data_IF_690360403626
#
_entry.id   IF_690360403626
#
_cell.length_a   1.000
_cell.length_b   1.000
_cell.length_c   1.000
_cell.angle_alpha   90.00
_cell.angle_beta   90.00
_cell.angle_gamma   90.00
#
_symmetry.space_group_name_H-M   'P 1'
#
loop_
_entity.id
_entity.type
_entity.pdbx_description
1 polymer ?
#
# COMPACT_ATOMS: atom_id res chain seq x y z
N UNK A 1 3.69 -24.24 -27.71
CA UNK A 1 2.11 -24.30 -28.67
C UNK A 1 1.60 -24.05 -29.10
N UNK A 2 2.27 -22.19 -29.90
CA UNK A 2 1.40 -21.73 -30.70
C UNK A 2 1.58 -21.85 -32.33
N UNK A 3 2.49 -22.59 -32.69
CA UNK A 3 2.36 -22.62 -34.13
C UNK A 3 1.61 -24.16 -34.73
N UNK A 4 1.09 -24.32 -33.81
CA UNK A 4 -0.44 -25.70 -34.29
C UNK A 4 -1.47 -24.78 -34.63
N UNK A 5 -1.64 -24.28 -33.71
CA UNK A 5 -3.13 -23.32 -34.48
C UNK A 5 -2.43 -22.54 -35.21
N UNK A 6 -1.50 -21.74 -35.80
CA UNK A 6 -1.83 -20.51 -36.88
C UNK A 6 -1.78 -21.49 -38.19
N UNK A 7 -0.98 -22.55 -38.37
CA UNK A 7 -1.49 -23.80 -39.47
C UNK A 7 -2.62 -23.84 -39.88
N UNK A 8 -3.26 -24.06 -38.90
CA UNK A 8 -4.46 -24.87 -39.01
C UNK A 8 -6.00 -23.61 -39.02
N UNK A 9 -5.23 -22.11 -39.05
CA UNK A 9 -6.45 -21.38 -39.54
C UNK A 9 -6.02 -20.65 -40.78
N UNK A 10 -5.08 -20.57 -41.33
CA UNK A 10 -4.13 -20.70 -42.74
C UNK A 10 -4.91 -21.73 -43.82
N UNK A 11 -4.64 -23.11 -43.12
CA UNK A 11 -5.48 -24.16 -44.15
C UNK A 11 -6.60 -23.72 -44.23
N UNK A 12 -7.59 -23.53 -43.71
CA UNK A 12 -8.91 -23.19 -43.82
C UNK A 12 -9.51 -22.14 -44.77
N UNK A 13 -8.33 -20.80 -44.36
CA UNK A 13 -8.55 -19.56 -44.92
C UNK A 13 -7.96 -20.41 -46.73
N UNK A 14 -6.82 -21.06 -47.08
CA UNK A 14 -6.48 -21.44 -47.78
C UNK A 14 -7.82 -22.14 -48.90
N UNK A 15 -8.26 -23.38 -48.21
CA UNK A 15 -9.56 -24.59 -48.29
C UNK A 15 -10.82 -23.02 -48.81
N UNK A 16 -11.18 -22.20 -48.55
CA UNK A 16 -12.33 -21.39 -48.51
C UNK A 16 -12.16 -20.37 -49.66
N UNK A 17 -10.82 -20.35 -49.88
CA UNK A 17 -10.37 -19.36 -51.11
C UNK A 17 -10.04 -20.20 -52.43
N UNK A 18 -9.96 -21.42 -52.41
CA UNK A 18 -10.03 -22.55 -53.27
C UNK A 18 -11.72 -22.65 -53.71
N UNK A 19 -12.56 -23.27 -52.69
CA UNK A 19 -14.09 -22.98 -53.15
C UNK A 19 -14.49 -22.24 -53.64
N UNK A 20 -13.86 -20.87 -52.91
CA UNK A 20 -14.87 -19.53 -53.57
C UNK A 20 -14.18 -19.66 -55.14
N UNK A 21 -12.83 -19.65 -55.51
CA UNK A 21 -12.77 -19.95 -56.99
C UNK A 21 -13.56 -20.78 -57.52
N UNK A 22 -13.30 -22.18 -56.94
CA UNK A 22 -14.35 -23.09 -57.82
C UNK A 22 -15.84 -22.82 -58.35
N UNK A 23 -16.23 -22.11 -57.11
CA UNK A 23 -17.73 -21.79 -57.56
C UNK A 23 -18.01 -20.34 -58.42
N UNK A 24 -16.57 -19.26 -58.63
CA UNK A 24 -16.52 -18.23 -59.44
C UNK A 24 -16.61 -18.98 -60.76
N UNK A 25 -15.42 -20.25 -60.76
CA UNK A 25 -14.88 -20.79 -62.32
C UNK A 25 -16.49 -21.84 -63.15
N UNK A 26 -16.80 -22.30 -62.19
CA UNK A 26 -18.32 -22.86 -62.44
C UNK A 26 -19.57 -22.19 -62.64
N UNK A 27 -19.45 -20.66 -62.63
CA UNK A 27 -20.26 -19.71 -62.90
C UNK A 27 -20.15 -19.03 -63.97
N UNK A 28 -18.37 -18.68 -64.16
CA UNK A 28 -18.04 -18.34 -65.66
C UNK A 28 -18.15 -19.00 -66.61
N UNK A 29 -18.06 -20.76 -66.07
CA UNK A 29 -18.10 -21.90 -67.72
C UNK A 29 -19.46 -22.28 -67.99
N UNK A 30 -20.59 -21.82 -67.04
CA UNK A 30 -22.00 -21.82 -67.73
C UNK A 30 -22.33 -20.33 -68.96
N UNK A 31 -21.77 -19.50 -69.61
CA UNK A 31 -21.82 -18.41 -69.75
C UNK A 31 -21.85 -18.70 -71.72
N UNK A 32 -21.41 -19.94 -72.17
CA UNK A 32 -21.49 -20.18 -73.31
C UNK A 32 -21.80 -21.38 -74.02
N UNK A 33 -23.30 -21.76 -74.34
CA UNK A 33 -23.22 -22.45 -75.10
C UNK A 33 -24.46 -23.97 -74.98
N UNK A 34 -25.90 -23.39 -74.57
CA UNK A 34 -26.88 -24.40 -74.26
C UNK A 34 -28.37 -24.32 -74.75
N UNK A 35 -28.92 -24.70 -75.79
CA UNK A 35 -30.30 -24.55 -75.84
C UNK A 35 -31.54 -24.68 -74.97
N UNK A 36 -32.01 -23.10 -74.79
CA UNK A 36 -32.80 -22.84 -73.14
C UNK A 36 -33.73 -21.97 -73.60
N UNK A 37 -34.49 -22.07 -75.09
CA UNK A 37 -35.03 -21.04 -75.44
C UNK A 37 -36.36 -21.60 -75.43
N UNK A 38 -36.96 -23.25 -75.29
CA UNK A 38 -37.99 -23.75 -74.81
C UNK A 38 -39.05 -24.10 -73.47
N UNK A 39 -38.20 -23.11 -72.50
CA UNK A 39 -38.47 -24.16 -70.73
C UNK A 39 -39.10 -22.55 -70.28
N UNK A 40 -39.31 -21.49 -70.82
CA UNK A 40 -39.44 -20.61 -70.31
C UNK A 40 -40.90 -20.57 -70.18
N UNK A 41 -41.77 -21.48 -69.90
CA UNK A 41 -43.34 -21.18 -69.89
C UNK A 41 -43.71 -22.36 -68.64
N UNK A 42 -42.74 -23.33 -67.98
CA UNK A 42 -42.48 -24.43 -66.78
C UNK A 42 -42.13 -24.18 -65.88
N UNK A 43 -41.45 -23.13 -65.74
CA UNK A 43 -40.35 -22.62 -64.38
C UNK A 43 -41.44 -22.15 -62.81
N UNK A 44 -42.85 -21.28 -63.34
CA UNK A 44 -43.19 -20.79 -62.23
C UNK A 44 -44.29 -21.88 -61.57
N UNK A 45 -44.36 -23.04 -61.47
CA UNK A 45 -44.96 -23.83 -60.60
C UNK A 45 -44.05 -25.17 -60.08
N UNK A 46 -42.88 -24.81 -60.33
CA UNK A 46 -41.83 -25.89 -59.72
C UNK A 46 -40.63 -24.66 -58.49
N UNK A 47 -40.83 -23.85 -58.48
CA UNK A 47 -39.81 -23.28 -57.86
C UNK A 47 -40.45 -22.68 -56.44
N UNK A 48 -41.72 -22.86 -56.05
CA UNK A 48 -42.06 -23.10 -54.61
C UNK A 48 -41.33 -24.17 -53.31
N UNK A 49 -40.86 -24.85 -53.62
CA UNK A 49 -40.71 -25.74 -52.58
C UNK A 49 -39.53 -25.87 -52.22
N UNK A 50 -38.40 -25.22 -53.13
CA UNK A 50 -36.88 -24.90 -53.25
C UNK A 50 -36.51 -23.50 -52.39
N UNK A 51 -37.48 -22.24 -52.71
CA UNK A 51 -37.41 -21.39 -51.74
C UNK A 51 -37.42 -21.68 -50.09
N UNK A 52 -38.03 -22.52 -49.44
CA UNK A 52 -38.06 -22.98 -48.48
C UNK A 52 -37.52 -23.96 -47.90
N UNK A 53 -36.89 -25.00 -49.00
CA UNK A 53 -35.82 -26.03 -48.75
C UNK A 53 -34.73 -25.76 -48.22
N UNK A 54 -34.15 -24.06 -49.21
CA UNK A 54 -33.34 -23.28 -48.86
C UNK A 54 -33.12 -22.35 -48.17
N UNK A 55 -33.85 -22.13 -47.42
CA UNK A 55 -34.19 -21.17 -46.27
C UNK A 55 -33.62 -22.01 -44.69
N UNK A 56 -34.04 -23.84 -44.66
CA UNK A 56 -34.13 -24.42 -44.06
C UNK A 56 -32.13 -24.95 -43.71
N UNK A 57 -31.98 -25.09 -45.15
CA UNK A 57 -30.68 -25.49 -45.32
C UNK A 57 -29.33 -24.39 -44.78
N UNK A 58 -29.91 -22.89 -44.82
CA UNK A 58 -28.83 -21.69 -44.55
C UNK A 58 -29.32 -21.74 -43.05
N UNK A 59 -30.26 -22.52 -42.38
CA UNK A 59 -30.27 -22.25 -40.90
C UNK A 59 -29.02 -22.05 -39.77
N UNK A 60 -28.69 -23.10 -39.85
CA UNK A 60 -27.31 -23.76 -39.15
C UNK A 60 -26.09 -23.12 -39.67
N UNK A 61 -25.94 -22.48 -40.58
CA UNK A 61 -25.26 -21.09 -40.98
C UNK A 61 -25.23 -20.09 -41.08
N UNK A 62 -26.57 -19.61 -40.78
CA UNK A 62 -27.04 -18.26 -39.88
C UNK A 62 -26.67 -18.11 -38.34
N UNK A 63 -26.79 -19.44 -37.42
CA UNK A 63 -26.90 -19.93 -36.17
C UNK A 63 -25.19 -19.34 -35.77
N UNK A 64 -24.27 -20.13 -36.60
CA UNK A 64 -22.85 -20.60 -36.61
C UNK A 64 -22.31 -18.90 -36.70
N UNK A 65 -23.29 -17.87 -37.24
CA UNK A 65 -22.57 -16.41 -37.89
C UNK A 65 -23.04 -15.72 -36.47
N UNK A 66 -24.08 -16.29 -36.01
CA UNK A 66 -24.83 -15.48 -34.64
C UNK A 66 -23.77 -15.54 -33.60
N UNK A 67 -23.27 -17.38 -33.52
CA UNK A 67 -22.60 -17.91 -32.36
C UNK A 67 -21.46 -17.42 -32.23
N UNK A 68 -20.82 -17.10 -33.36
CA UNK A 68 -19.72 -16.16 -33.43
C UNK A 68 -19.43 -14.85 -32.91
N UNK A 69 -20.42 -14.33 -33.17
CA UNK A 69 -20.41 -12.64 -32.83
C UNK A 69 -20.82 -12.29 -31.60
N UNK A 70 -21.55 -13.26 -30.76
CA UNK A 70 -21.76 -13.29 -29.79
C UNK A 70 -20.89 -13.87 -28.90
N UNK A 71 -20.19 -15.09 -29.44
CA UNK A 71 -18.75 -14.86 -28.65
C UNK A 71 -17.96 -14.55 -28.72
N UNK A 72 -17.31 -13.53 -29.33
CA UNK A 72 -16.55 -12.39 -29.55
C UNK A 72 -16.76 -10.93 -28.86
N UNK A 73 -18.58 -10.68 -29.23
CA UNK A 73 -18.78 -9.62 -28.04
C UNK A 73 -18.66 -9.72 -26.57
N UNK A 74 -19.46 -11.13 -26.36
CA UNK A 74 -18.88 -11.40 -24.98
C UNK A 74 -17.86 -11.51 -24.23
N UNK A 75 -16.80 -11.97 -25.70
CA UNK A 75 -14.75 -12.02 -25.07
C UNK A 75 -14.48 -10.68 -24.88
N UNK A 76 -15.04 -9.36 -25.88
CA UNK A 76 -14.49 -7.76 -25.67
C UNK A 76 -15.14 -7.34 -24.36
N UNK A 77 -16.42 -7.91 -23.97
CA UNK A 77 -17.03 -7.21 -22.85
C UNK A 77 -16.33 -7.69 -21.68
N UNK A 78 -15.76 -8.99 -21.43
CA UNK A 78 -15.52 -9.51 -20.16
C UNK A 78 -14.04 -8.84 -19.81
N UNK A 79 -13.70 -8.54 -21.35
CA UNK A 79 -12.10 -8.05 -21.64
C UNK A 79 -11.93 -6.34 -20.88
N UNK A 80 -12.74 -6.10 -21.34
CA UNK A 80 -13.21 -4.73 -20.63
C UNK A 80 -13.68 -4.53 -19.63
N UNK A 81 -14.43 -5.17 -19.13
CA UNK A 81 -15.27 -5.48 -17.63
C UNK A 81 -13.76 -5.82 -16.89
N UNK A 82 -13.20 -6.30 -17.03
CA UNK A 82 -11.22 -6.74 -16.33
C UNK A 82 -10.77 -5.08 -16.60
N UNK A 83 -10.46 -4.77 -17.52
CA UNK A 83 -9.78 -3.58 -17.07
C UNK A 83 -10.53 -2.28 -16.53
N UNK A 84 -11.80 -2.44 -16.44
CA UNK A 84 -12.66 -1.23 -15.42
C UNK A 84 -12.46 -1.80 -14.21
N UNK A 85 -12.44 -3.06 -13.62
CA UNK A 85 -12.28 -3.56 -12.60
C UNK A 85 -10.78 -3.12 -12.31
N UNK A 86 -10.16 -3.56 -13.64
CA UNK A 86 -8.40 -3.43 -12.62
C UNK A 86 -7.93 -1.62 -12.44
N UNK A 87 -9.12 -0.54 -12.94
CA UNK A 87 -8.94 0.54 -12.89
C UNK A 87 -9.60 0.66 -11.57
N UNK A 88 -10.90 0.67 -11.14
CA UNK A 88 -11.85 0.73 -10.54
C UNK A 88 -10.57 0.47 -8.99
N UNK A 89 -10.51 -0.54 -9.14
CA UNK A 89 -9.01 -0.95 -7.84
C UNK A 89 -8.33 -0.01 -7.81
N UNK A 90 -7.62 0.84 -8.91
CA UNK A 90 -6.00 1.21 -8.73
C UNK A 90 -6.53 2.47 -8.15
N UNK A 91 -8.14 3.09 -8.76
CA UNK A 91 -8.22 4.43 -8.24
C UNK A 91 -8.43 4.27 -6.84
N UNK A 92 -9.44 3.00 -6.20
CA UNK A 92 -9.65 2.97 -4.87
C UNK A 92 -8.46 2.98 -3.82
N UNK A 93 -7.57 2.06 -4.33
CA UNK A 93 -6.24 2.16 -3.58
C UNK A 93 -5.14 3.19 -3.83
N UNK A 94 -5.84 4.39 -4.58
CA UNK A 94 -4.77 5.76 -4.60
C UNK A 94 -5.82 6.71 -3.93
N UNK A 95 -7.43 6.38 -3.83
CA UNK A 95 -8.01 7.03 -2.54
C UNK A 95 -7.63 6.79 -1.49
N UNK A 96 -7.96 5.55 -0.72
CA UNK A 96 -7.65 5.02 0.06
C UNK A 96 -5.96 5.76 0.66
N UNK A 97 -5.04 5.03 -0.11
CA UNK A 97 -3.58 6.30 0.01
C UNK A 97 -3.80 7.55 0.46
N UNK A 98 -4.25 8.34 -0.32
CA UNK A 98 -4.55 9.86 -0.17
C UNK A 98 -5.18 9.99 1.13
N UNK A 99 -5.89 9.43 1.04
CA UNK A 99 -7.10 9.59 2.53
C UNK A 99 -6.35 9.41 4.26
N UNK A 100 -5.71 8.44 4.01
CA UNK A 100 -4.20 7.85 4.85
C UNK A 100 -3.72 8.76 5.14
N UNK A 101 -2.81 9.39 4.49
CA UNK A 101 -1.96 10.62 3.64
C UNK A 101 -2.18 12.04 4.53
N UNK A 102 -3.77 12.78 4.02
CA UNK A 102 -4.82 13.54 4.95
C UNK A 102 -4.67 13.22 6.35
N UNK A 103 -5.08 12.19 6.50
CA UNK A 103 -5.54 11.75 7.82
C UNK A 103 -3.86 11.87 8.86
N UNK A 104 -3.12 11.41 8.61
CA UNK A 104 -1.53 11.52 8.83
C UNK A 104 -1.14 12.48 9.51
N UNK A 105 -1.63 13.70 8.20
CA UNK A 105 -0.74 14.93 8.06
C UNK A 105 -1.98 16.09 9.19
N UNK A 106 -2.79 15.21 9.23
CA UNK A 106 -4.27 16.44 10.32
C UNK A 106 -3.24 16.07 11.71
N UNK A 107 -3.55 14.84 11.65
CA UNK A 107 -3.06 14.69 13.25
C UNK A 107 -1.52 14.91 13.48
N UNK A 108 -0.73 15.15 12.69
CA UNK A 108 0.67 15.35 12.99
C UNK A 108 0.31 16.53 13.02
N UNK A 109 -0.22 17.76 12.70
CA UNK A 109 -0.33 18.98 12.59
C UNK A 109 -0.66 19.32 14.37
N UNK A 110 -1.66 18.32 14.48
CA UNK A 110 -2.36 18.69 16.04
C UNK A 110 -1.45 18.33 17.51
N UNK A 111 -0.53 17.15 16.89
CA UNK A 111 0.63 16.96 17.94
C UNK A 111 1.79 17.70 17.67
N UNK A 112 1.70 18.43 16.53
CA UNK A 112 2.95 19.59 16.58
C UNK A 112 2.64 20.95 17.01
N UNK A 113 1.61 21.42 17.01
CA UNK A 113 0.77 22.27 18.17
C UNK A 113 0.66 21.88 19.47
N UNK A 114 0.77 20.45 19.92
CA UNK A 114 0.37 20.25 21.15
C UNK A 114 1.51 20.46 21.96
N UNK A 115 2.80 20.20 20.76
CA UNK A 115 4.01 20.15 21.82
C UNK A 115 4.93 20.97 21.64
N UNK A 116 5.57 21.60 22.41
CA UNK A 116 6.84 22.33 22.25
C UNK A 116 7.93 21.97 20.90
N UNK A 117 7.18 22.30 19.65
CA UNK A 117 8.11 21.82 18.64
C UNK A 117 8.40 23.43 17.81
N UNK A 118 8.60 24.49 18.66
CA UNK A 118 9.12 25.85 17.89
C UNK A 118 10.56 25.39 17.77
N UNK A 119 10.98 25.82 16.56
CA UNK A 119 12.17 25.67 16.02
C UNK A 119 12.92 24.34 15.63
N UNK A 120 11.69 23.34 15.39
CA UNK A 120 12.08 22.00 14.76
C UNK A 120 11.71 22.35 13.16
N UNK A 121 12.04 21.66 11.99
CA UNK A 121 11.48 21.53 11.20
C UNK A 121 11.25 20.06 10.42
N UNK A 122 10.03 19.99 10.22
CA UNK A 122 9.42 18.49 10.06
C UNK A 122 9.99 18.30 8.87
N UNK A 123 10.66 16.82 8.65
CA UNK A 123 11.16 16.15 7.42
C UNK A 123 10.37 15.13 7.29
N UNK A 124 9.04 14.68 6.35
CA UNK A 124 8.42 13.61 6.07
C UNK A 124 9.09 12.67 5.41
N UNK A 125 9.29 11.21 6.11
CA UNK A 125 10.14 9.95 5.55
C UNK A 125 9.02 8.62 5.34
N UNK A 126 9.72 8.24 4.51
CA UNK A 126 8.91 6.83 3.75
C UNK A 126 10.06 5.23 4.47
N UNK A 127 9.18 4.58 5.19
CA UNK A 127 9.93 3.58 5.83
C UNK A 127 9.97 2.34 5.01
N UNK A 128 12.20 2.35 4.37
CA UNK A 128 12.20 1.68 3.38
C UNK A 128 12.80 0.33 3.74
N UNK A 129 13.14 0.06 4.88
CA UNK A 129 13.09 -1.31 5.35
C UNK A 129 13.52 -1.35 7.02
N UNK A 130 13.28 -2.39 7.27
CA UNK A 130 13.02 -2.84 8.78
C UNK A 130 14.23 -3.88 8.93
N UNK A 131 14.81 -4.12 10.37
CA UNK A 131 15.84 -5.05 11.01
C UNK A 131 15.30 -5.14 12.59
N UNK A 132 14.53 -6.22 12.54
CA UNK A 132 13.98 -7.03 13.76
C UNK A 132 14.74 -8.12 14.53
N UNK A 133 15.39 -7.82 15.33
CA UNK A 133 15.62 -8.77 16.15
C UNK A 133 15.33 -9.10 17.46
N UNK A 134 15.45 -10.25 18.02
CA UNK A 134 14.79 -9.76 19.35
C UNK A 134 15.58 -8.97 20.55
N UNK A 135 16.50 -8.21 20.13
CA UNK A 135 17.64 -7.61 21.23
C UNK A 135 17.90 -6.02 20.06
N UNK A 136 17.16 -5.75 18.71
CA UNK A 136 17.70 -4.58 18.16
C UNK A 136 16.16 -4.29 17.48
N UNK A 137 15.95 -2.94 17.45
CA UNK A 137 14.96 -2.46 16.89
C UNK A 137 15.31 -1.26 15.71
N UNK A 138 15.41 -1.11 14.31
CA UNK A 138 15.88 -0.35 13.69
C UNK A 138 14.88 -0.49 12.46
N UNK A 139 14.70 0.84 12.12
CA UNK A 139 14.51 1.11 10.72
C UNK A 139 15.18 2.18 9.59
N UNK A 140 15.08 1.67 8.59
CA UNK A 140 15.92 2.42 7.74
C UNK A 140 14.70 3.19 6.73
N UNK A 141 15.03 4.71 6.38
CA UNK A 141 13.76 5.61 6.05
C UNK A 141 14.14 6.61 5.20
N UNK A 142 13.37 6.86 4.12
CA UNK A 142 13.96 6.93 2.68
C UNK A 142 14.39 9.16 3.11
N UNK A 143 14.81 9.40 3.94
CA UNK A 143 15.28 10.57 4.19
C UNK A 143 16.52 10.84 4.83
N UNK A 144 17.87 11.28 4.40
CA UNK A 144 19.02 11.76 4.87
C UNK A 144 19.49 13.01 4.72
N UNK A 145 20.91 13.12 4.88
CA UNK A 145 21.58 14.42 5.39
C UNK A 145 21.62 15.05 4.00
N UNK A 146 21.03 15.42 2.81
CA UNK A 146 20.16 16.07 1.65
C UNK A 146 19.33 16.70 1.87
N UNK A 147 18.12 16.06 2.86
CA UNK A 147 16.91 16.78 2.95
C UNK A 147 17.38 17.29 4.47
N UNK A 148 18.82 17.53 5.03
CA UNK A 148 18.46 18.19 6.66
C UNK A 148 18.48 17.15 7.59
N UNK A 149 18.47 16.15 7.50
CA UNK A 149 18.46 15.33 8.42
C UNK A 149 20.02 14.77 9.33
N UNK A 150 20.31 14.66 10.47
CA UNK A 150 21.46 14.93 11.47
C UNK A 150 20.88 13.70 12.38
N UNK A 151 22.41 13.09 12.73
CA UNK A 151 22.25 12.03 14.03
C UNK A 151 21.43 12.67 14.90
N UNK A 152 20.72 11.70 16.32
CA UNK A 152 20.10 12.12 17.00
C UNK A 152 19.16 12.86 16.95
N UNK A 153 18.55 13.51 15.56
CA UNK A 153 17.21 13.93 15.32
C UNK A 153 15.96 12.79 15.84
N UNK A 154 15.35 13.61 16.22
CA UNK A 154 14.11 12.86 16.95
C UNK A 154 13.35 12.25 15.84
N UNK A 155 12.05 10.86 15.78
CA UNK A 155 11.62 10.36 15.03
C UNK A 155 10.22 10.64 15.63
N UNK A 156 9.38 11.10 14.75
CA UNK A 156 7.53 10.62 15.21
C UNK A 156 6.83 10.08 14.37
N UNK A 157 5.54 9.64 14.77
CA UNK A 157 4.18 9.55 14.00
C UNK A 157 3.54 10.55 14.54
N UNK A 158 2.22 10.85 13.84
CA UNK A 158 1.01 11.26 14.04
C UNK A 158 0.71 10.96 15.56
N UNK A 159 0.96 9.61 16.30
CA UNK A 159 0.63 9.02 17.67
C UNK A 159 2.00 9.25 18.75
N UNK A 160 2.85 9.27 18.20
CA UNK A 160 4.15 9.85 19.05
C UNK A 160 5.57 9.48 18.75
N UNK A 161 6.40 9.36 19.79
CA UNK A 161 7.71 9.23 19.67
C UNK A 161 8.41 7.42 19.05
N UNK A 162 9.14 7.77 17.84
CA UNK A 162 9.27 6.04 17.98
C UNK A 162 10.79 5.92 18.48
N UNK A 163 11.04 7.05 17.72
CA UNK A 163 12.88 7.01 18.23
C UNK A 163 13.39 8.31 17.78
N UNK A 164 15.27 7.66 17.61
CA UNK A 164 15.92 8.71 17.02
C UNK A 164 16.91 8.31 15.78
N UNK A 165 17.67 9.14 15.09
CA UNK A 165 18.41 8.59 13.81
C UNK A 165 19.73 8.32 14.67
N UNK A 166 19.88 6.79 13.87
CA UNK A 166 21.20 6.71 14.77
C UNK A 166 22.25 6.64 13.74
N UNK A 167 21.97 6.50 12.47
CA UNK A 167 23.12 6.76 11.20
C UNK A 167 22.36 7.49 10.07
N UNK A 168 23.20 8.64 9.27
CA UNK A 168 22.85 9.40 8.41
C UNK A 168 23.43 8.61 6.92
N UNK A 169 23.25 8.72 6.06
CA UNK A 169 23.81 8.67 4.80
C UNK A 169 23.23 9.90 3.55
N UNK A 170 23.77 9.95 2.78
CA UNK A 170 23.40 11.39 1.79
C UNK A 170 21.83 11.30 1.28
N UNK A 171 21.02 10.30 1.59
CA UNK A 171 19.65 9.83 1.26
C UNK A 171 18.90 8.99 1.81
N UNK A 172 19.46 8.80 2.91
CA UNK A 172 18.81 7.20 3.46
C UNK A 172 19.18 7.55 4.83
N UNK A 173 18.86 7.20 5.96
CA UNK A 173 19.23 7.13 7.35
C UNK A 173 18.45 6.23 7.69
N UNK A 174 19.16 5.45 9.15
CA UNK A 174 18.74 4.75 10.27
C UNK A 174 18.30 4.99 11.47
N UNK A 175 17.01 4.43 11.94
CA UNK A 175 16.43 5.48 13.10
C UNK A 175 16.59 3.97 14.18
N UNK A 176 16.85 3.94 15.47
CA UNK A 176 16.58 3.24 16.43
C UNK A 176 15.88 3.69 17.05
N UNK A 177 14.79 2.28 17.57
CA UNK A 177 13.29 2.44 18.04
C UNK A 177 13.98 2.66 19.64
N UNK A 178 12.86 3.54 19.94
CA UNK A 178 12.59 3.44 21.60
C UNK A 178 12.77 2.38 22.60
N UNK A 179 12.02 1.39 21.74
CA UNK A 179 11.73 -0.40 22.72
C UNK A 179 12.94 -0.83 22.14
N UNK A 180 14.45 -0.45 21.37
CA UNK A 180 15.22 -0.86 20.96
C UNK A 180 16.29 -0.50 22.59
N UNK A 181 16.67 -1.70 23.44
CA UNK A 181 16.98 -1.23 24.80
C UNK A 181 18.93 -0.68 24.35
N UNK A 182 19.25 -0.32 23.43
CA UNK A 182 20.37 0.33 22.54
C UNK A 182 20.19 2.10 22.67
N UNK A 183 18.98 2.09 22.13
CA UNK A 183 18.42 3.61 21.80
C UNK A 183 19.02 4.38 23.25
N UNK A 184 19.05 3.81 24.08
CA UNK A 184 19.16 4.63 25.46
C UNK A 184 17.78 5.07 25.74
N UNK A 185 18.18 5.88 26.99
CA UNK A 185 16.76 5.88 28.27
C UNK A 185 16.52 7.49 27.23
N UNK A 186 15.11 7.74 27.01
CA UNK A 186 14.46 8.62 26.72
C UNK A 186 13.56 9.51 28.04
N UNK A 187 13.87 10.82 28.83
CA UNK A 187 13.58 11.21 29.82
C UNK A 187 12.05 11.66 29.41
N UNK A 188 11.41 11.14 30.23
CA UNK A 188 9.97 11.34 30.38
C UNK A 188 9.01 11.70 31.41
N UNK A 189 8.19 12.23 31.38
CA UNK A 189 6.98 12.86 32.63
C UNK A 189 5.88 12.21 32.12
N UNK A 190 5.10 12.23 33.26
CA UNK A 190 3.64 11.89 33.64
C UNK A 190 2.80 13.22 33.05
N UNK A 191 1.90 13.35 32.55
CA UNK A 191 1.12 14.38 31.88
C UNK A 191 0.35 14.98 32.93
N UNK A 192 0.29 16.16 33.16
CA UNK A 192 -0.16 17.40 34.22
C UNK A 192 0.51 17.24 35.97
N UNK A 193 2.27 17.51 35.65
CA UNK A 193 2.95 17.84 36.38
C UNK A 193 3.38 16.53 37.69
N UNK A 194 2.98 15.35 36.63
CA UNK A 194 3.49 14.59 37.56
C UNK A 194 4.99 13.86 37.50
N UNK A 195 5.16 13.01 37.97
CA UNK A 195 6.71 12.43 38.61
C UNK A 195 7.72 12.32 36.99
N UNK A 196 8.84 12.38 36.96
CA UNK A 196 9.73 12.50 35.79
C UNK A 196 10.79 11.50 35.95
N UNK A 197 11.01 10.53 34.89
CA UNK A 197 12.22 9.57 35.08
C UNK A 197 12.36 9.23 33.53
N UNK A 198 13.34 7.71 33.54
CA UNK A 198 13.11 7.68 32.03
C UNK A 198 12.87 6.19 31.18
N UNK A 199 12.43 6.59 29.89
CA UNK A 199 11.15 5.42 29.42
C UNK A 199 12.83 4.56 28.91
N UNK A 200 12.81 3.03 29.04
CA UNK A 200 13.98 2.75 28.00
C UNK A 200 12.95 1.08 27.29
N UNK A 201 13.65 0.86 26.29
CA UNK A 201 13.39 -0.62 25.59
C UNK A 201 13.60 -1.54 26.59
N UNK A 202 12.62 -2.98 27.16
CA UNK A 202 12.80 -3.94 27.75
C UNK A 202 13.59 -5.11 26.92
N UNK A 203 14.59 -5.50 27.32
CA UNK A 203 15.46 -6.48 26.60
C UNK A 203 14.80 -7.73 26.96
N UNK A 204 14.26 -8.45 25.55
CA UNK A 204 13.31 -9.89 25.47
C UNK A 204 12.33 -9.65 25.33
N UNK A 205 11.46 -7.77 25.38
CA UNK A 205 10.11 -7.91 25.20
C UNK A 205 9.73 -6.75 24.37
N UNK A 206 9.93 -7.02 23.06
CA UNK A 206 9.68 -6.27 22.18
C UNK A 206 8.39 -5.34 21.98
N UNK A 207 8.13 -4.23 21.71
CA UNK A 207 7.26 -3.38 22.00
C UNK A 207 6.61 -2.97 23.08
N UNK A 208 7.30 -3.43 24.68
CA UNK A 208 7.31 -2.61 26.27
C UNK A 208 8.49 -1.79 26.14
N UNK A 209 8.38 -0.86 27.02
CA UNK A 209 8.70 0.20 27.17
C UNK A 209 9.05 0.10 29.02
N UNK A 210 10.30 0.36 29.98
CA UNK A 210 10.04 0.31 31.12
C UNK A 210 10.59 1.84 31.34
N UNK A 211 9.45 2.28 32.40
CA UNK A 211 9.59 3.88 32.87
C UNK A 211 10.07 3.60 34.41
N UNK A 212 11.39 4.33 34.71
CA UNK A 212 11.76 4.06 35.93
C UNK A 212 12.83 5.22 36.24
N UNK A 213 13.83 4.80 37.56
CA UNK A 213 14.22 6.25 38.03
C UNK A 213 13.19 7.36 38.19
N UNK A 214 12.02 6.91 38.69
CA UNK A 214 11.12 8.05 38.83
C UNK A 214 11.47 9.10 39.92
N UNK A 215 11.19 10.09 39.70
CA UNK A 215 11.24 11.27 40.71
C UNK A 215 10.53 12.30 40.77
N UNK A 216 9.80 12.17 42.51
CA UNK A 216 8.57 13.29 42.87
C UNK A 216 8.29 12.62 43.39
N UNK A 217 7.23 13.42 44.29
CA UNK A 217 6.50 13.01 45.17
C UNK A 217 4.98 12.74 44.85
N UNK A 218 4.43 12.10 43.73
CA UNK A 218 3.23 11.54 43.21
C UNK A 218 3.81 10.01 42.89
N UNK A 219 3.03 9.03 43.03
CA UNK A 219 2.72 7.55 42.40
C UNK A 219 2.19 7.72 41.50
N UNK A 220 2.78 6.50 40.63
CA UNK A 220 2.35 6.60 39.00
C UNK A 220 1.36 5.42 39.10
N UNK A 221 0.18 5.81 38.32
CA UNK A 221 -0.62 4.60 38.28
C UNK A 221 -1.51 4.16 36.52
N UNK A 222 -1.58 2.97 37.20
CA UNK A 222 -2.15 2.56 35.96
C UNK A 222 -3.22 3.67 34.63
N UNK A 223 -2.66 3.93 33.46
CA UNK A 223 -4.00 4.15 32.54
C UNK A 223 -3.13 6.16 32.70
N UNK A 224 -2.04 6.15 33.17
CA UNK A 224 -1.28 7.17 33.12
C UNK A 224 -0.70 7.53 32.06
N UNK A 225 -0.61 9.11 31.03
CA UNK A 225 0.19 8.80 29.88
C UNK A 225 1.93 9.91 30.42
N UNK A 226 2.51 9.39 29.59
CA UNK A 226 3.91 9.62 29.26
C UNK A 226 4.14 10.54 28.16
N UNK A 227 4.86 11.34 28.25
CA UNK A 227 5.45 12.61 27.31
C UNK A 227 6.84 12.69 27.48
N UNK A 228 7.37 13.11 26.31
CA UNK A 228 8.71 13.32 26.58
C UNK A 228 8.79 14.63 27.86
N UNK A 229 10.12 15.11 29.00
CA UNK A 229 10.14 15.37 29.48
C UNK A 229 10.75 16.97 28.97
N UNK A 230 11.61 17.11 27.90
CA UNK A 230 12.46 18.09 27.48
C UNK A 230 13.20 18.51 28.64
N UNK A 231 14.26 19.08 28.04
CA UNK A 231 15.17 19.91 29.09
C UNK A 231 16.32 20.37 28.52
N UNK A 232 16.31 21.80 28.86
CA UNK A 232 17.51 22.67 28.43
C UNK A 232 18.12 22.91 29.79
N UNK A 233 19.42 22.63 30.27
CA UNK A 233 19.81 23.32 31.23
C UNK A 233 20.11 24.51 30.87
N UNK A 234 20.94 25.59 32.43
CA UNK A 234 21.14 26.79 31.72
C UNK A 234 22.87 27.09 31.71
N UNK A 235 23.67 25.76 31.21
CA UNK A 235 24.71 25.97 30.39
C UNK A 235 24.11 25.66 28.91
N UNK A 236 22.94 25.96 28.31
CA UNK A 236 22.42 25.71 27.25
C UNK A 236 22.31 24.07 25.96
N UNK A 237 22.79 23.44 27.32
CA UNK A 237 22.60 21.29 27.22
C UNK A 237 20.92 21.30 27.12
N UNK A 238 20.27 21.23 25.78
CA UNK A 238 19.28 20.63 26.02
C UNK A 238 18.87 19.29 25.70
N UNK A 239 17.91 18.61 26.29
CA UNK A 239 17.73 17.22 25.71
C UNK A 239 17.33 16.79 24.55
N UNK A 240 17.94 15.57 23.87
CA UNK A 240 17.98 15.17 22.29
C UNK A 240 16.32 15.22 21.66
N UNK A 241 15.38 15.11 22.75
CA UNK A 241 14.10 14.91 22.72
C UNK A 241 12.99 15.89 22.53
N UNK A 242 12.35 16.86 21.87
CA UNK A 242 11.62 18.39 22.13
C UNK A 242 11.06 17.61 23.66
N UNK A 243 10.39 18.68 24.06
CA UNK A 243 9.09 18.45 25.14
C UNK A 243 7.66 18.01 24.90
N UNK A 244 7.31 17.38 25.28
CA UNK A 244 5.42 16.93 25.20
C UNK A 244 5.28 16.03 24.25
N UNK A 245 6.07 15.46 23.55
CA UNK A 245 5.72 14.26 22.28
C UNK A 245 5.45 12.83 23.28
N UNK A 246 4.49 13.01 22.96
CA UNK A 246 3.68 11.53 23.60
C UNK A 246 4.68 10.19 23.67
N UNK A 247 4.55 9.28 24.55
CA UNK A 247 5.23 7.98 23.96
C UNK A 247 4.45 7.07 24.18
N UNK A 248 3.63 6.81 25.43
CA UNK A 248 2.57 5.50 25.58
C UNK A 248 1.91 6.43 27.13
N UNK A 249 1.35 4.57 27.50
CA UNK A 249 0.74 4.69 28.70
C UNK A 249 1.19 3.64 29.49
N UNK A 250 0.56 3.87 30.56
CA UNK A 250 1.32 2.92 31.66
C UNK A 250 -0.21 1.50 31.97
N UNK A 251 0.25 0.69 32.05
CA UNK A 251 -0.20 -0.45 31.71
C UNK A 251 -0.40 -1.28 32.82
N UNK A 252 0.81 -1.27 33.72
CA UNK A 252 1.22 -1.91 34.64
C UNK A 252 1.86 -1.36 35.46
N UNK A 253 1.67 -1.54 37.17
CA UNK A 253 2.81 -0.88 37.95
C UNK A 253 3.15 -1.98 39.07
N UNK A 254 4.12 -2.50 39.13
CA UNK A 254 4.79 -3.33 39.84
C UNK A 254 5.22 -2.92 41.13
N UNK A 255 4.87 -2.89 42.53
CA UNK A 255 5.73 -2.28 43.35
C UNK A 255 7.41 -3.34 44.02
N UNK A 256 8.05 -2.72 44.35
CA UNK A 256 9.36 -2.92 44.69
C UNK A 256 9.41 -4.00 45.68
N UNK A 257 8.28 -3.99 46.37
CA UNK A 257 8.14 -4.71 47.48
C UNK A 257 7.73 -6.62 46.69
N UNK A 258 7.34 -6.41 45.25
CA UNK A 258 7.18 -7.38 44.88
C UNK A 258 8.85 -8.54 43.84
N UNK A 259 9.00 -6.60 43.47
CA UNK A 259 10.43 -6.84 42.93
C UNK A 259 12.12 -6.25 43.11
N UNK A 260 13.03 -6.41 42.79
CA UNK A 260 14.38 -5.55 43.32
C UNK A 260 14.18 -4.06 43.32
N UNK A 261 13.63 -3.75 42.53
CA UNK A 261 12.56 -2.05 42.17
C UNK A 261 11.18 -1.88 41.48
N UNK A 262 10.73 -1.03 41.96
CA UNK A 262 9.50 -0.50 41.21
C UNK A 262 9.69 -0.63 39.51
N UNK A 263 8.86 -1.41 39.22
CA UNK A 263 9.01 -1.29 37.75
C UNK A 263 7.75 -1.32 37.14
N UNK A 264 7.89 0.04 36.21
CA UNK A 264 6.55 0.52 35.16
C UNK A 264 6.32 -0.06 33.73
N UNK A 265 5.41 -0.71 33.70
CA UNK A 265 5.43 -1.16 32.48
C UNK A 265 4.70 -0.27 31.72
N UNK A 266 5.30 0.72 30.40
CA UNK A 266 4.32 1.12 29.21
C UNK A 266 4.51 0.92 27.93
N UNK A 267 2.98 0.83 27.04
CA UNK A 267 3.03 0.71 26.10
C UNK A 267 2.59 2.20 25.40
N UNK A 268 4.08 1.72 24.08
CA UNK A 268 3.80 2.79 23.47
C UNK A 268 2.39 3.40 22.77
N UNK A 269 2.34 4.29 22.16
CA UNK A 269 1.15 4.76 21.31
C UNK A 269 1.34 4.70 19.95
N UNK A 270 2.73 5.04 19.51
CA UNK A 270 2.94 4.39 18.15
C UNK A 270 2.99 3.00 18.35
N UNK A 271 2.50 2.63 16.75
CA UNK A 271 2.30 0.95 16.39
C UNK A 271 3.63 0.92 15.92
N UNK A 272 4.74 0.61 16.50
CA UNK A 272 6.20 0.25 16.17
C UNK A 272 6.38 -0.85 15.37
N UNK A 273 5.22 -1.70 15.13
CA UNK A 273 5.85 -2.71 14.36
C UNK A 273 5.16 -2.42 12.43
N UNK A 274 3.98 -1.87 12.86
CA UNK A 274 3.99 -1.26 11.57
C UNK A 274 4.02 0.04 11.25
N UNK A 275 5.45 0.30 11.09
CA UNK A 275 5.59 1.97 10.30
C UNK A 275 5.52 1.84 9.24
N UNK A 276 4.61 2.97 7.89
CA UNK A 276 4.80 3.31 7.05
C UNK A 276 5.35 4.89 6.47
N UNK A 277 4.78 5.76 7.68
CA UNK A 277 5.31 7.26 7.38
C UNK A 277 6.05 7.28 8.63
N UNK A 278 6.92 8.43 8.78
CA UNK A 278 7.38 8.96 9.72
C UNK A 278 7.88 10.36 9.83
N UNK A 279 8.19 11.37 10.64
CA UNK A 279 8.57 12.63 10.62
C UNK A 279 9.40 12.74 11.38
N UNK A 280 10.65 13.20 10.66
CA UNK A 280 11.97 13.56 11.45
C UNK A 280 12.19 14.74 11.64
N UNK A 281 12.40 15.70 13.17
CA UNK A 281 12.64 16.37 13.16
C UNK A 281 13.73 17.21 13.24
N UNK A 282 14.10 17.81 12.38
CA UNK A 282 15.15 18.59 12.36
C UNK A 282 15.59 20.03 13.14
N UNK A 283 16.59 20.06 12.91
CA UNK A 283 17.49 21.92 13.57
C UNK A 283 17.28 22.07 14.97
N UNK A 284 17.09 20.85 15.96
CA UNK A 284 16.90 21.15 17.17
C UNK A 284 18.11 21.34 17.66
N UNK A 285 19.09 21.31 17.10
CA UNK A 285 20.32 21.10 17.55
C UNK A 285 21.55 21.72 17.30
N UNK A 286 21.12 23.40 17.79
CA UNK A 286 22.06 24.28 17.98
C UNK A 286 22.21 24.94 19.17
#
# INVERSE_FOLDING_TARGET
MYRKQVRRRRAILVVLVVACLMLISISISEADSGPLHSIQRGVSTVLSPVAEGASRALKPARDLVDWFDETWKARGENDELKDQVAKLRAELLATEKAAEQAGYADKLDELMKGSDLTGYTPVDATVIGRSFSLWYGTIKISAGNSDGVSRNDAVITEDGLIGRVSEVTGGTSEVTLITDSSSGAVTARVVGSGPEGLVSGVVGAPGRLDFGLIQGDKEVKDGDRLVTAGFTSESGLSSRYPADIPIGQVVETIPAEQQQREQVNVEPFADLADLSQVTVLTGGGE
#
